data_IF_037822118901
#
_entry.id   IF_037822118901
#
_cell.length_a   1.000
_cell.length_b   1.000
_cell.length_c   1.000
_cell.angle_alpha   90.00
_cell.angle_beta   90.00
_cell.angle_gamma   90.00
#
_symmetry.space_group_name_H-M   'P 1'
#
loop_
_entity.id
_entity.type
_entity.pdbx_description
1 polymer ?
#
# COMPACT_ATOMS: atom_id res chain seq x y z
N UNK A 1 15.45 0.12 12.38
CA UNK A 1 16.48 0.25 12.01
C UNK A 1 16.46 -1.07 10.90
N UNK A 2 15.66 -2.32 11.06
CA UNK A 2 15.28 -3.11 10.36
C UNK A 2 13.98 -2.74 8.99
N UNK A 3 12.97 -2.16 9.74
CA UNK A 3 12.03 -1.94 9.07
C UNK A 3 12.30 -0.89 7.58
N UNK A 4 12.57 0.27 7.84
CA UNK A 4 13.41 1.35 7.20
C UNK A 4 13.66 0.75 5.77
N UNK A 5 15.00 0.06 5.61
CA UNK A 5 16.00 -0.73 4.96
C UNK A 5 15.07 -1.30 4.19
N UNK A 6 13.89 -2.64 4.43
CA UNK A 6 13.24 -3.00 3.79
C UNK A 6 11.84 -2.74 2.83
N UNK A 7 11.64 -1.24 3.15
CA UNK A 7 10.79 -0.61 2.38
C UNK A 7 10.95 0.42 1.84
N UNK A 8 12.58 1.12 2.03
CA UNK A 8 12.97 1.69 0.80
C UNK A 8 13.72 0.94 -0.34
N UNK A 9 14.28 -0.39 0.05
CA UNK A 9 15.08 -1.24 -0.83
C UNK A 9 14.40 -2.04 -1.50
N UNK A 10 13.16 -2.20 -1.51
CA UNK A 10 11.91 -2.99 -1.71
C UNK A 10 11.25 -1.42 -2.76
N UNK A 11 11.08 -0.75 -2.54
CA UNK A 11 10.32 0.62 -3.22
C UNK A 11 11.56 0.79 -4.54
N UNK A 12 12.93 0.47 -4.26
CA UNK A 12 13.41 1.11 -5.62
C UNK A 12 13.45 0.00 -6.53
N UNK A 13 13.92 -1.33 -6.12
CA UNK A 13 13.67 -2.52 -7.10
C UNK A 13 12.63 -2.64 -7.52
N UNK A 14 11.58 -2.21 -7.35
CA UNK A 14 9.89 -2.49 -8.03
C UNK A 14 9.90 -1.04 -8.65
N UNK A 15 10.63 0.01 -8.41
CA UNK A 15 10.40 1.63 -8.90
C UNK A 15 11.60 0.69 -10.70
N UNK A 16 12.84 0.00 -10.72
CA UNK A 16 13.57 -0.08 -11.62
C UNK A 16 13.22 -0.88 -12.54
N UNK A 17 11.95 -1.70 -11.89
CA UNK A 17 11.76 -2.98 -12.94
C UNK A 17 10.15 -2.53 -13.13
N UNK A 18 10.18 -1.24 -13.46
CA UNK A 18 8.85 -0.52 -14.15
C UNK A 18 7.49 -0.78 -13.59
N UNK A 19 7.11 -1.34 -12.03
CA UNK A 19 5.82 -1.63 -11.47
C UNK A 19 5.42 -0.22 -11.25
N UNK A 20 4.40 0.01 -12.12
CA UNK A 20 3.58 1.07 -12.42
C UNK A 20 2.71 2.37 -11.05
N UNK A 21 2.35 1.08 -10.07
CA UNK A 21 1.90 1.13 -8.31
C UNK A 21 2.37 1.03 -7.86
N UNK A 22 3.05 1.49 -6.62
CA UNK A 22 2.89 0.37 -5.10
C UNK A 22 2.41 0.63 -4.22
N UNK A 23 1.52 -0.03 -3.41
CA UNK A 23 0.86 -0.37 -2.50
C UNK A 23 1.28 -1.02 -1.03
N UNK A 24 1.38 0.47 -0.01
CA UNK A 24 1.69 0.06 0.69
C UNK A 24 1.07 -0.20 1.98
N UNK A 25 1.17 -1.34 2.53
CA UNK A 25 -0.44 -1.17 3.65
C UNK A 25 0.87 -1.53 4.81
N UNK A 26 0.37 -0.65 5.93
CA UNK A 26 0.99 -0.32 7.51
C UNK A 26 -0.49 -0.68 8.59
N UNK A 27 -0.18 -1.80 8.75
CA UNK A 27 -1.09 -2.47 9.89
C UNK A 27 -0.84 -1.67 11.23
N UNK A 28 0.29 -1.01 11.51
CA UNK A 28 0.53 -0.56 13.17
C UNK A 28 -0.04 0.75 13.21
N UNK A 29 0.04 1.60 11.94
CA UNK A 29 -0.77 2.68 11.93
C UNK A 29 -1.79 2.46 10.73
N UNK A 30 -2.45 2.08 10.68
CA UNK A 30 -4.01 1.30 9.57
C UNK A 30 -3.65 2.00 8.81
N UNK A 31 -2.63 2.35 7.99
CA UNK A 31 -3.18 3.38 6.71
C UNK A 31 -2.44 2.38 5.37
N UNK A 32 -3.05 2.79 4.03
CA UNK A 32 -2.56 2.16 2.71
C UNK A 32 -2.19 3.44 2.75
N UNK A 33 -0.25 3.47 1.96
CA UNK A 33 -0.15 4.82 1.14
C UNK A 33 0.03 4.26 -0.50
N UNK A 34 -1.21 4.87 -1.40
CA UNK A 34 -0.21 4.83 -2.61
C UNK A 34 0.72 5.90 -3.14
N UNK A 35 1.73 4.63 -4.12
CA UNK A 35 2.95 5.48 -4.85
C UNK A 35 2.09 5.18 -6.16
N UNK A 36 2.48 6.00 -7.10
CA UNK A 36 2.86 5.73 -8.43
C UNK A 36 4.37 6.27 -9.22
N UNK A 37 4.70 5.22 -10.04
CA UNK A 37 5.85 5.32 -10.89
C UNK A 37 6.07 7.12 -11.69
N UNK A 38 6.97 7.20 -11.11
CA UNK A 38 7.31 8.84 -12.39
C UNK A 38 8.24 9.03 -12.34
N UNK A 39 9.09 8.46 -13.32
CA UNK A 39 10.32 8.24 -14.02
C UNK A 39 11.18 7.01 -13.23
N UNK A 40 12.20 7.34 -12.41
CA UNK A 40 12.86 6.77 -12.26
C UNK A 40 12.41 6.06 -10.57
N UNK A 41 11.99 6.77 -9.79
CA UNK A 41 11.57 6.40 -8.20
C UNK A 41 9.80 7.10 -8.32
N UNK A 42 9.41 6.21 -7.14
CA UNK A 42 7.77 6.75 -6.75
C UNK A 42 7.52 8.20 -6.21
N UNK A 43 6.44 8.76 -7.07
CA UNK A 43 5.95 9.54 -5.98
C UNK A 43 4.39 9.33 -5.04
N UNK A 44 4.50 9.61 -3.91
CA UNK A 44 3.55 9.67 -3.35
C UNK A 44 1.66 10.19 -3.99
N UNK A 45 0.98 9.32 -3.77
CA UNK A 45 -0.11 9.94 -4.19
C UNK A 45 -1.03 9.86 -3.00
N UNK A 46 -1.11 9.60 -1.70
CA UNK A 46 -1.53 9.35 -0.58
C UNK A 46 -1.41 8.53 0.43
N UNK A 47 -1.57 8.60 1.50
CA UNK A 47 -1.80 8.19 2.88
C UNK A 47 -3.59 7.86 3.43
N UNK A 48 -3.92 6.81 3.32
CA UNK A 48 -5.41 6.92 3.55
C UNK A 48 -5.69 5.86 4.57
N UNK A 49 -6.31 6.39 5.83
CA UNK A 49 -7.07 5.44 7.13
C UNK A 49 -8.14 4.94 7.21
N UNK A 50 -9.07 4.62 7.88
CA UNK A 50 -10.09 3.49 7.85
C UNK A 50 -10.98 4.82 7.33
N UNK A 51 -12.29 4.13 7.24
CA UNK A 51 -13.08 5.27 6.64
C UNK A 51 -12.64 5.81 5.56
N UNK A 52 -11.83 6.42 4.73
CA UNK A 52 -11.29 6.38 3.10
C UNK A 52 -11.39 5.01 2.15
N UNK A 53 -11.48 5.24 1.09
CA UNK A 53 -11.51 4.84 -0.25
C UNK A 53 -10.12 4.94 -1.01
N UNK A 54 -9.39 4.43 -1.77
CA UNK A 54 -8.10 4.28 -2.43
C UNK A 54 -8.40 3.51 -4.02
N UNK A 55 -8.23 4.83 -4.65
CA UNK A 55 -8.57 4.06 -6.11
C UNK A 55 -7.11 4.31 -6.87
N UNK A 56 -7.34 3.02 -7.80
CA UNK A 56 -6.54 2.64 -8.36
C UNK A 56 -6.11 3.96 -9.65
N UNK A 57 -4.99 4.34 -10.69
CA UNK A 57 -5.12 5.18 -11.55
C UNK A 57 -4.45 4.33 -12.81
N UNK A 58 -4.08 3.27 -12.57
CA UNK A 58 -3.52 1.93 -13.58
C UNK A 58 -4.83 1.32 -13.78
N UNK A 59 -5.65 0.69 -12.70
CA UNK A 59 -6.89 -0.19 -13.24
C UNK A 59 -8.10 0.38 -12.70
N UNK A 60 -8.90 0.72 -13.95
CA UNK A 60 -9.93 1.70 -14.06
C UNK A 60 -10.85 0.95 -13.17
N UNK A 61 -11.92 1.64 -12.27
CA UNK A 61 -12.86 0.63 -11.20
C UNK A 61 -11.90 -0.22 -10.02
N UNK A 62 -10.81 -0.08 -9.84
CA UNK A 62 -10.44 -0.74 -8.81
C UNK A 62 -10.39 0.02 -7.46
N UNK A 63 -11.15 -0.26 -6.76
CA UNK A 63 -11.60 0.56 -5.12
C UNK A 63 -10.87 -0.35 -4.01
N UNK A 64 -10.93 0.01 -3.45
CA UNK A 64 -10.10 -0.43 -2.44
C UNK A 64 -10.88 0.20 -0.76
N UNK A 65 -11.62 -0.20 0.02
CA UNK A 65 -12.11 0.26 1.31
C UNK A 65 -10.85 -0.07 2.34
N UNK A 66 -10.48 1.03 3.49
CA UNK A 66 -9.46 0.68 3.93
C UNK A 66 -9.80 -0.08 5.24
N UNK A 67 -11.68 0.26 5.69
CA UNK A 67 -11.83 -0.39 6.59
C UNK A 67 -11.97 -1.46 6.52
N UNK A 68 -12.62 -2.20 5.61
CA UNK A 68 -12.91 -3.15 4.94
C UNK A 68 -11.20 -4.19 5.12
N UNK A 69 -10.22 -3.60 4.49
CA UNK A 69 -9.15 -4.04 4.70
C UNK A 69 -8.47 -4.70 5.92
N UNK A 70 -8.21 -3.91 6.87
CA UNK A 70 -7.91 -4.01 8.09
C UNK A 70 -8.95 -4.81 9.21
N UNK A 71 -10.19 -4.57 8.91
CA UNK A 71 -11.42 -5.91 9.34
C UNK A 71 -10.94 -7.48 8.80
N UNK A 72 -10.70 -7.22 7.67
CA UNK A 72 -10.46 -8.89 7.17
C UNK A 72 -8.97 -9.25 7.59
N UNK A 73 -7.90 -8.62 7.60
CA UNK A 73 -6.64 -8.87 8.86
C UNK A 73 -6.99 -9.35 10.11
N UNK A 74 -8.08 -8.83 10.83
CA UNK A 74 -8.39 -9.31 11.98
C UNK A 74 -8.97 -10.71 12.73
N UNK A 75 -9.50 -11.54 11.27
CA UNK A 75 -10.08 -13.01 11.25
C UNK A 75 -9.23 -14.29 10.30
N UNK A 76 -8.34 -14.77 11.82
CA UNK A 76 -7.23 -15.54 12.17
C UNK A 76 -6.85 -15.34 13.17
N UNK A 77 -7.62 -15.29 14.74
CA UNK A 77 -7.12 -15.54 15.94
C UNK A 77 -8.39 -16.53 17.01
N UNK A 78 -9.13 -17.60 16.15
CA UNK A 78 -9.70 -18.12 17.33
C UNK A 78 -10.29 -19.43 16.17
N UNK A 79 -9.13 -20.30 15.94
CA UNK A 79 -9.41 -21.79 15.79
C UNK A 79 -8.02 -22.94 15.76
N UNK A 80 -7.50 -22.80 17.23
CA UNK A 80 -7.33 -24.44 17.74
C UNK A 80 -6.66 -24.15 19.31
#
# INVERSE_FOLDING_TARGET
ANEDRVYETKRFEYAKAGIQEYWVVDPYSRAITLFELSGQDYRELGRFGPGSQVQSRLLPGFVVDVTAVFAAGRSASSQK
#
